data_IF_605791400758
#
_entry.id   IF_605791400758
#
_cell.length_a   1.000
_cell.length_b   1.000
_cell.length_c   1.000
_cell.angle_alpha   90.00
_cell.angle_beta   90.00
_cell.angle_gamma   90.00
#
_symmetry.space_group_name_H-M   'P 1'
#
loop_
_entity.id
_entity.type
_entity.pdbx_description
1 polymer ?
#
# COMPACT_ATOMS: atom_id res chain seq x y z
N UNK A 1 -14.81 16.17 33.55
CA UNK A 1 -14.79 16.81 32.35
C UNK A 1 -16.34 17.20 31.73
N UNK A 2 -16.94 18.27 31.89
CA UNK A 2 -18.19 18.45 31.81
C UNK A 2 -17.86 19.23 30.18
N UNK A 3 -18.74 17.95 28.82
CA UNK A 3 -18.58 18.61 27.83
C UNK A 3 -19.80 19.35 27.35
N UNK A 4 -19.02 20.55 26.02
CA UNK A 4 -19.94 21.60 26.02
C UNK A 4 -21.76 21.24 25.72
N UNK A 5 -22.56 21.97 26.27
CA UNK A 5 -23.88 21.88 25.58
C UNK A 5 -24.26 21.57 23.96
N UNK A 6 -23.59 22.33 23.35
CA UNK A 6 -23.88 22.06 21.86
C UNK A 6 -22.62 21.19 20.97
N UNK A 7 -21.83 21.09 21.87
CA UNK A 7 -20.99 19.51 21.68
C UNK A 7 -22.03 18.05 21.83
N UNK A 8 -22.51 17.97 23.09
CA UNK A 8 -23.91 16.75 22.80
C UNK A 8 -24.64 16.65 21.81
N UNK A 9 -25.24 18.08 21.82
CA UNK A 9 -26.32 17.88 20.65
C UNK A 9 -25.27 17.85 18.85
N UNK A 10 -24.41 17.35 18.82
CA UNK A 10 -23.72 17.36 17.62
C UNK A 10 -23.34 18.65 16.99
N UNK A 11 -23.73 19.70 17.65
CA UNK A 11 -23.41 20.74 16.62
C UNK A 11 -21.64 21.21 16.41
N UNK A 12 -21.19 21.60 15.44
CA UNK A 12 -19.93 22.27 15.23
C UNK A 12 -20.22 23.57 15.60
N UNK A 13 -18.53 23.83 16.54
CA UNK A 13 -18.17 25.02 16.80
C UNK A 13 -18.22 26.07 15.41
N UNK A 14 -18.24 25.88 14.19
CA UNK A 14 -18.26 26.47 12.99
C UNK A 14 -19.81 27.33 13.16
N UNK A 15 -20.90 26.47 13.27
CA UNK A 15 -22.14 26.30 13.00
C UNK A 15 -22.17 27.41 14.47
N UNK A 16 -21.71 27.37 15.19
CA UNK A 16 -22.31 28.07 16.71
C UNK A 16 -22.00 29.38 16.62
N UNK A 17 -20.82 29.60 15.30
CA UNK A 17 -20.29 31.21 14.76
C UNK A 17 -20.87 31.73 13.92
N UNK A 18 -21.49 30.66 13.09
CA UNK A 18 -21.69 31.50 11.88
C UNK A 18 -23.16 32.06 11.93
N UNK A 19 -24.23 31.27 13.00
CA UNK A 19 -26.06 31.76 13.10
C UNK A 19 -25.45 32.90 13.93
N UNK A 20 -26.60 33.72 13.81
CA UNK A 20 -27.14 34.62 14.96
C UNK A 20 -27.64 33.58 16.17
N UNK A 21 -28.16 34.43 17.29
CA UNK A 21 -28.69 33.19 18.63
C UNK A 21 -30.17 32.65 18.67
N UNK A 22 -30.62 33.21 17.50
CA UNK A 22 -31.72 32.94 17.15
C UNK A 22 -32.31 31.70 16.35
N UNK A 23 -31.31 32.22 15.12
CA UNK A 23 -31.61 30.85 14.30
C UNK A 23 -30.86 29.23 15.17
N UNK A 24 -29.60 30.13 15.54
CA UNK A 24 -28.61 29.14 16.77
C UNK A 24 -29.47 28.01 17.56
N UNK A 25 -30.60 28.71 18.03
CA UNK A 25 -31.80 28.39 19.24
C UNK A 25 -32.60 27.51 17.99
N UNK A 26 -33.20 28.16 17.61
CA UNK A 26 -34.31 27.44 16.32
C UNK A 26 -33.36 25.85 15.72
N UNK A 27 -31.90 25.73 15.62
CA UNK A 27 -31.11 24.52 15.14
C UNK A 27 -31.04 23.77 16.93
N UNK A 28 -30.60 24.39 17.83
CA UNK A 28 -30.52 23.56 19.28
C UNK A 28 -32.42 22.88 19.52
N UNK A 29 -33.16 23.54 19.19
CA UNK A 29 -34.46 22.96 19.12
C UNK A 29 -34.80 21.56 18.43
N UNK A 30 -34.44 22.19 17.32
CA UNK A 30 -34.55 20.84 16.49
C UNK A 30 -33.75 19.65 16.44
N UNK A 31 -32.49 20.08 16.86
CA UNK A 31 -30.92 18.35 16.84
C UNK A 31 -31.76 17.94 18.62
N UNK A 32 -32.29 18.85 19.61
CA UNK A 32 -32.90 18.41 20.47
C UNK A 32 -34.10 16.95 20.83
N UNK A 33 -35.31 17.70 19.61
CA UNK A 33 -36.34 17.06 19.35
C UNK A 33 -35.77 15.70 18.76
N UNK A 34 -34.66 15.77 17.40
CA UNK A 34 -34.51 14.82 16.89
C UNK A 34 -33.71 13.50 17.75
N UNK A 35 -32.76 13.78 18.58
CA UNK A 35 -32.04 13.30 19.67
C UNK A 35 -32.84 12.60 20.30
N UNK A 36 -34.06 13.21 21.21
CA UNK A 36 -34.84 12.70 21.80
C UNK A 36 -35.69 11.71 20.99
N UNK A 37 -36.48 11.75 19.99
CA UNK A 37 -36.86 10.56 19.19
C UNK A 37 -35.69 9.07 18.92
N UNK A 38 -34.32 9.38 18.59
CA UNK A 38 -33.97 8.44 18.85
C UNK A 38 -33.15 7.59 19.88
N UNK A 39 -33.00 8.46 21.23
CA UNK A 39 -32.54 7.93 22.26
C UNK A 39 -34.13 7.91 23.12
N UNK A 40 -35.15 7.75 22.31
CA UNK A 40 -36.58 7.71 23.24
C UNK A 40 -36.70 5.93 24.35
N UNK A 41 -36.84 5.27 24.92
CA UNK A 41 -36.71 4.53 25.51
C UNK A 41 -38.07 3.10 24.99
N UNK A 42 -38.56 3.83 24.45
CA UNK A 42 -39.84 2.38 23.31
C UNK A 42 -39.44 2.79 21.50
N UNK A 43 -38.21 3.76 21.33
CA UNK A 43 -38.55 4.08 20.08
C UNK A 43 -36.47 3.57 19.87
N UNK A 44 -36.26 3.56 20.36
CA UNK A 44 -34.42 3.36 20.31
C UNK A 44 -33.99 2.70 19.87
N UNK A 45 -33.28 2.23 18.34
CA UNK A 45 -32.66 0.59 18.06
C UNK A 45 -31.63 1.00 18.31
N UNK A 46 -30.75 -0.09 18.33
CA UNK A 46 -29.44 -0.29 18.49
C UNK A 46 -28.30 0.31 19.90
N UNK A 47 -28.74 0.70 20.99
CA UNK A 47 -28.62 1.09 21.99
C UNK A 47 -29.31 0.50 23.66
N UNK A 48 -28.44 -0.19 24.12
CA UNK A 48 -28.93 -0.96 25.55
C UNK A 48 -30.11 0.07 25.55
N UNK A 49 -30.98 -0.35 26.71
CA UNK A 49 -31.96 0.82 27.38
C UNK A 49 -31.11 1.20 28.53
N UNK A 50 -30.43 1.10 29.31
CA UNK A 50 -29.28 2.19 30.49
C UNK A 50 -28.73 3.33 29.55
N UNK A 51 -27.69 2.85 28.46
CA UNK A 51 -27.03 3.54 27.58
C UNK A 51 -28.49 5.04 27.06
N UNK A 52 -29.71 4.42 26.63
CA UNK A 52 -30.95 5.35 25.88
C UNK A 52 -30.67 6.24 27.06
N UNK A 53 -31.37 6.24 28.34
CA UNK A 53 -32.06 6.50 29.45
C UNK A 53 -30.78 7.78 29.82
N UNK A 54 -29.52 7.15 30.20
CA UNK A 54 -28.78 8.44 30.84
C UNK A 54 -28.27 9.01 29.24
N UNK A 55 -28.56 8.39 28.21
CA UNK A 55 -28.06 9.86 26.75
C UNK A 55 -29.36 11.00 26.98
N UNK A 56 -30.24 10.44 27.29
CA UNK A 56 -31.76 10.92 27.39
C UNK A 56 -31.81 12.15 28.53
N UNK A 57 -30.85 12.18 29.45
CA UNK A 57 -31.09 12.80 30.63
C UNK A 57 -29.75 13.60 30.32
N UNK A 58 -28.43 13.75 29.87
CA UNK A 58 -27.59 14.43 29.18
C UNK A 58 -27.71 15.19 28.24
N UNK A 59 -29.32 15.00 27.07
CA UNK A 59 -29.62 15.65 26.77
C UNK A 59 -30.71 16.61 26.87
N UNK A 60 -31.64 16.68 27.99
CA UNK A 60 -32.49 17.19 28.63
C UNK A 60 -31.37 18.37 29.36
N UNK A 61 -30.24 17.88 29.97
CA UNK A 61 -29.30 18.88 30.60
C UNK A 61 -28.82 20.02 29.61
N UNK A 62 -28.24 18.87 28.56
CA UNK A 62 -27.88 20.50 27.78
C UNK A 62 -28.99 20.99 26.41
N UNK A 63 -30.05 20.66 26.80
CA UNK A 63 -31.47 21.68 26.19
C UNK A 63 -31.68 23.01 27.59
N UNK A 64 -31.60 22.72 28.94
CA UNK A 64 -31.92 23.38 29.49
C UNK A 64 -30.48 24.40 29.82
N UNK A 65 -29.09 23.90 29.70
CA UNK A 65 -27.95 24.74 29.58
C UNK A 65 -27.99 26.14 28.43
N UNK A 66 -28.85 25.90 27.00
CA UNK A 66 -29.17 26.13 26.30
C UNK A 66 -30.57 27.07 26.10
N UNK A 67 -30.82 26.93 27.13
CA UNK A 67 -32.63 27.54 26.59
C UNK A 67 -32.41 28.97 26.74
N UNK A 68 -32.12 29.57 25.22
CA UNK A 68 -32.24 30.93 25.36
C UNK A 68 -33.15 31.91 25.34
N UNK A 69 -34.89 31.14 25.96
CA UNK A 69 -35.84 31.65 26.25
C UNK A 69 -35.75 31.82 27.47
N UNK A 70 -35.34 30.76 28.54
CA UNK A 70 -34.90 30.87 30.14
C UNK A 70 -33.79 31.17 30.70
N UNK A 71 -32.92 31.18 30.04
CA UNK A 71 -31.23 31.28 30.97
C UNK A 71 -30.42 32.02 29.30
N UNK A 72 -30.51 33.52 28.88
CA UNK A 72 -29.32 33.91 27.64
C UNK A 72 -28.36 34.07 28.00
N UNK A 73 -28.04 34.15 29.56
CA UNK A 73 -26.72 34.63 29.74
C UNK A 73 -25.58 33.04 29.82
N UNK A 74 -26.58 32.07 29.99
CA UNK A 74 -25.92 30.53 29.93
C UNK A 74 -25.68 30.60 27.93
N UNK A 75 -26.53 30.73 27.73
CA UNK A 75 -26.41 29.85 25.89
C UNK A 75 -25.13 31.00 25.73
N UNK A 76 -24.94 32.36 25.83
CA UNK A 76 -23.92 33.15 25.56
C UNK A 76 -22.48 32.71 26.36
N UNK A 77 -22.70 32.69 27.24
CA UNK A 77 -21.44 31.75 28.22
C UNK A 77 -21.11 30.57 27.10
N UNK A 78 -21.87 29.57 26.84
CA UNK A 78 -20.92 28.37 26.32
C UNK A 78 -20.86 28.72 24.50
N UNK A 79 -21.90 29.36 24.12
CA UNK A 79 -21.69 30.30 22.88
C UNK A 79 -19.94 30.44 23.17
N UNK A 80 -19.50 31.29 23.52
CA UNK A 80 -18.31 32.06 23.98
C UNK A 80 -17.37 30.81 24.24
N UNK A 81 -17.11 30.08 24.92
CA UNK A 81 -15.99 29.31 25.38
C UNK A 81 -16.37 28.30 24.47
N UNK A 82 -17.04 27.83 23.44
CA UNK A 82 -17.12 26.76 22.63
C UNK A 82 -16.38 27.51 21.39
N UNK A 83 -17.03 28.93 21.03
CA UNK A 83 -16.27 29.51 19.83
C UNK A 83 -14.49 29.46 20.30
N UNK A 84 -14.38 29.69 20.99
CA UNK A 84 -12.74 29.70 21.63
C UNK A 84 -12.16 28.63 21.53
N UNK A 85 -12.52 27.76 21.19
CA UNK A 85 -11.84 26.07 20.95
C UNK A 85 -11.60 26.15 19.49
N UNK A 86 -12.25 27.24 18.39
CA UNK A 86 -11.74 27.01 17.02
C UNK A 86 -10.20 28.18 16.99
N UNK A 87 -10.46 28.30 18.06
CA UNK A 87 -8.17 29.11 18.24
C UNK A 87 -7.25 28.34 17.85
N UNK A 88 -7.32 26.62 17.84
CA UNK A 88 -6.68 25.65 17.40
C UNK A 88 -7.08 25.12 16.33
N UNK A 89 -6.21 24.16 15.67
CA UNK A 89 -5.51 25.06 14.64
C UNK A 89 -5.69 25.71 13.58
N UNK A 90 -4.78 27.09 13.78
CA UNK A 90 -5.41 28.31 12.24
C UNK A 90 -5.75 27.65 11.46
N UNK A 91 -6.55 27.71 10.24
CA UNK A 91 -7.10 27.63 8.80
C UNK A 91 -5.30 27.96 8.28
N UNK A 92 -4.34 28.82 8.63
CA UNK A 92 -3.46 29.27 8.29
C UNK A 92 -2.10 28.28 8.21
N UNK A 93 -2.30 27.50 9.74
CA UNK A 93 -1.30 26.70 10.01
C UNK A 93 -1.46 25.09 9.06
N UNK A 94 -3.64 24.79 8.45
CA UNK A 94 -3.83 23.80 7.76
C UNK A 94 -3.00 24.24 6.21
N UNK A 95 -3.59 25.22 5.85
CA UNK A 95 -2.89 25.86 4.19
C UNK A 95 -1.29 25.85 4.56
N UNK A 96 -0.35 26.40 5.70
CA UNK A 96 0.95 26.06 5.54
C UNK A 96 0.80 24.56 5.93
N UNK A 97 0.76 23.21 6.48
CA UNK A 97 0.71 22.17 5.90
C UNK A 97 0.65 21.69 4.91
N UNK A 98 -0.37 21.97 4.03
CA UNK A 98 -0.83 21.42 2.92
C UNK A 98 0.38 21.96 1.90
N UNK A 99 0.72 23.09 1.95
CA UNK A 99 2.00 23.89 1.23
C UNK A 99 3.34 22.69 1.43
N UNK A 100 3.31 22.60 2.75
CA UNK A 100 4.72 21.81 3.10
C UNK A 100 4.51 20.40 2.43
N UNK A 101 3.60 19.76 2.65
CA UNK A 101 3.15 18.59 1.70
C UNK A 101 3.43 18.49 0.41
N UNK A 102 2.57 19.56 -0.67
CA UNK A 102 2.77 19.98 -1.64
C UNK A 102 4.02 19.79 -2.24
N UNK A 103 5.23 20.58 -1.73
CA UNK A 103 6.75 20.71 -1.45
C UNK A 103 7.26 19.24 -1.21
N UNK A 104 7.25 18.80 -0.58
CA UNK A 104 7.44 17.60 -0.30
C UNK A 104 7.31 16.47 -1.20
N UNK A 105 6.32 16.54 -2.04
CA UNK A 105 5.70 15.56 -2.90
C UNK A 105 6.63 16.02 -4.06
N UNK A 106 6.96 17.29 -4.34
CA UNK A 106 7.70 17.34 -5.73
C UNK A 106 8.95 17.14 -5.51
N UNK A 107 9.71 17.37 -4.04
CA UNK A 107 11.03 17.05 -3.94
C UNK A 107 11.06 15.70 -4.20
N UNK A 108 10.04 14.63 -3.85
CA UNK A 108 10.18 13.70 -3.72
C UNK A 108 10.09 13.05 -5.13
N UNK A 109 9.14 13.19 -5.93
CA UNK A 109 9.12 13.36 -7.31
C UNK A 109 10.46 13.16 -8.21
N UNK A 110 11.04 14.58 -7.45
CA UNK A 110 12.53 14.67 -8.28
C UNK A 110 13.61 13.84 -7.89
N UNK A 111 13.31 13.04 -6.66
CA UNK A 111 14.17 12.23 -6.35
C UNK A 111 13.89 10.70 -6.82
N UNK A 112 12.80 10.71 -6.85
CA UNK A 112 12.62 9.46 -7.74
C UNK A 112 13.02 9.28 -9.02
N UNK A 113 12.62 10.24 -10.08
CA UNK A 113 13.40 10.31 -11.27
C UNK A 113 14.78 10.78 -11.27
N UNK A 114 15.47 11.38 -10.51
CA UNK A 114 17.13 11.39 -10.38
C UNK A 114 17.74 9.69 -10.03
N UNK A 115 17.09 9.21 -9.04
CA UNK A 115 17.75 7.91 -8.65
C UNK A 115 17.25 6.97 -10.03
N UNK A 116 16.16 7.34 -10.45
CA UNK A 116 15.47 6.15 -11.73
C UNK A 116 16.53 6.08 -12.62
N UNK A 117 16.99 8.09 -13.40
CA UNK A 117 17.88 7.88 -13.95
C UNK A 117 19.62 7.01 -13.88
N UNK A 118 19.74 7.55 -12.65
CA UNK A 118 20.87 6.93 -11.90
C UNK A 118 21.40 5.72 -12.22
N UNK A 119 20.03 4.69 -11.91
CA UNK A 119 19.80 3.16 -11.92
C UNK A 119 19.89 2.49 -13.67
N UNK A 120 19.31 3.64 -14.60
CA UNK A 120 19.82 3.14 -15.85
C UNK A 120 20.61 3.33 -15.96
N UNK A 121 21.15 4.48 -16.22
CA UNK A 121 22.42 5.29 -16.53
C UNK A 121 23.91 3.87 -15.84
N UNK A 122 23.63 3.42 -14.87
CA UNK A 122 24.67 2.64 -13.96
C UNK A 122 25.02 1.15 -13.48
N UNK A 123 23.83 0.94 -15.17
CA UNK A 123 23.65 -0.83 -15.30
C UNK A 123 24.45 -1.52 -15.58
N UNK A 124 26.05 -1.20 -14.34
CA UNK A 124 27.30 -1.77 -14.85
C UNK A 124 27.38 -2.13 -13.10
N UNK A 125 26.78 -2.01 -11.72
CA UNK A 125 27.90 -2.04 -10.87
C UNK A 125 27.15 -3.20 -10.48
N UNK A 126 27.87 -3.92 -9.70
CA UNK A 126 27.44 -5.33 -8.29
C UNK A 126 26.80 -4.99 -7.78
N UNK A 127 25.96 -6.02 -7.13
CA UNK A 127 25.15 -5.94 -6.06
C UNK A 127 25.98 -6.34 -4.60
N UNK A 128 25.13 -5.70 -3.73
CA UNK A 128 25.78 -5.83 -2.40
C UNK A 128 25.40 -6.62 -1.46
N UNK A 129 25.94 -7.19 -0.63
CA UNK A 129 25.42 -8.27 0.20
C UNK A 129 25.41 -7.26 1.71
N UNK A 130 24.28 -7.78 2.36
CA UNK A 130 23.61 -7.56 3.88
C UNK A 130 24.97 -7.28 4.56
N UNK A 131 26.20 -7.20 4.82
CA UNK A 131 27.39 -7.07 5.43
C UNK A 131 28.58 -5.91 4.56
N UNK A 132 27.99 -5.07 3.89
CA UNK A 132 28.76 -4.21 3.30
C UNK A 132 29.89 -4.74 2.65
N UNK A 133 30.70 -5.84 2.06
CA UNK A 133 31.37 -6.23 1.32
C UNK A 133 30.76 -6.29 -0.27
N UNK A 134 31.01 -5.61 -0.88
CA UNK A 134 30.66 -5.59 -2.72
C UNK A 134 30.55 -6.87 -3.18
N UNK A 135 29.85 -7.71 -3.44
CA UNK A 135 29.84 -8.67 -4.49
C UNK A 135 29.57 -8.78 -5.52
N UNK A 136 30.96 -8.61 -6.54
CA UNK A 136 31.04 -8.86 -7.55
C UNK A 136 29.97 -10.22 -7.94
N UNK A 137 29.04 -9.62 -9.20
CA UNK A 137 28.39 -10.87 -9.20
C UNK A 137 29.06 -11.55 -9.97
N UNK A 138 29.42 -12.63 -9.33
CA UNK A 138 30.06 -13.77 -10.04
C UNK A 138 30.14 -15.36 -8.74
N UNK A 139 29.96 -16.52 -9.65
CA UNK A 139 29.76 -17.74 -8.93
C UNK A 139 28.74 -17.30 -8.21
N UNK A 140 27.53 -17.12 -8.93
CA UNK A 140 26.46 -16.56 -8.13
C UNK A 140 25.16 -17.54 -8.51
N UNK A 141 24.46 -18.35 -7.86
CA UNK A 141 23.54 -18.99 -7.99
C UNK A 141 22.31 -18.44 -7.03
N UNK A 142 21.35 -17.92 -8.19
CA UNK A 142 19.30 -17.57 -7.57
C UNK A 142 18.24 -18.88 -7.93
N UNK A 143 17.90 -19.19 -7.23
CA UNK A 143 16.76 -19.77 -7.17
C UNK A 143 15.72 -19.07 -7.10
N UNK A 144 14.40 -18.80 -8.13
CA UNK A 144 13.72 -17.87 -8.13
C UNK A 144 11.95 -18.49 -8.48
N UNK A 145 11.29 -17.97 -7.79
CA UNK A 145 9.66 -18.75 -8.36
C UNK A 145 9.36 -17.19 -8.90
N UNK A 146 9.12 -17.84 -10.08
CA UNK A 146 7.95 -17.12 -10.75
C UNK A 146 6.80 -16.81 -10.47
N UNK A 147 6.27 -15.17 -10.19
CA UNK A 147 5.28 -15.03 -9.45
C UNK A 147 4.06 -15.12 -10.08
N UNK A 148 4.11 -14.81 -11.75
CA UNK A 148 3.18 -14.55 -12.61
C UNK A 148 2.72 -15.97 -13.10
N UNK A 149 3.44 -17.17 -13.81
CA UNK A 149 3.39 -18.54 -13.21
C UNK A 149 2.57 -18.94 -12.50
N UNK A 150 3.57 -18.85 -11.21
CA UNK A 150 2.60 -19.18 -9.56
C UNK A 150 0.81 -18.85 -9.51
N UNK A 151 0.98 -17.44 -9.77
CA UNK A 151 -0.41 -17.10 -10.00
C UNK A 151 -1.77 -17.43 -11.14
N UNK A 152 -0.90 -17.61 -12.12
CA UNK A 152 -1.62 -18.51 -13.35
C UNK A 152 -2.11 -20.06 -13.76
N UNK A 153 -1.39 -20.65 -12.71
CA UNK A 153 -1.48 -21.63 -12.75
C UNK A 153 -2.78 -22.49 -11.90
N UNK A 154 -3.48 -23.41 -12.57
CA UNK A 154 -5.25 -23.42 -11.81
C UNK A 154 -4.59 -24.86 -10.68
N UNK A 155 -4.09 -25.52 -10.85
CA UNK A 155 -3.54 -26.65 -10.24
C UNK A 155 -2.26 -27.75 -11.04
N UNK A 156 -1.20 -27.74 -10.48
CA UNK A 156 -0.25 -28.73 -10.88
C UNK A 156 0.00 -30.08 -10.04
N UNK A 157 0.24 -30.98 -11.04
CA UNK A 157 0.66 -32.54 -10.24
C UNK A 157 1.62 -32.86 -10.13
N UNK A 158 2.14 -33.66 -8.66
CA UNK A 158 3.22 -33.66 -8.48
C UNK A 158 4.23 -33.81 -9.24
N UNK A 159 5.50 -33.15 -9.27
CA UNK A 159 6.79 -34.11 -10.30
C UNK A 159 7.98 -32.68 -10.72
N UNK A 160 7.29 -31.48 -10.94
CA UNK A 160 8.14 -30.61 -11.69
C UNK A 160 7.48 -29.28 -11.34
N UNK A 161 7.94 -28.22 -10.62
CA UNK A 161 8.04 -27.41 -10.70
C UNK A 161 7.87 -25.95 -11.45
N UNK A 162 6.43 -25.23 -12.58
CA UNK A 162 7.15 -25.11 -13.43
C UNK A 162 7.13 -23.61 -13.45
N UNK A 163 6.81 -22.89 -12.09
CA UNK A 163 7.14 -21.78 -12.09
C UNK A 163 8.63 -21.71 -10.98
N UNK A 164 9.72 -22.41 -11.22
CA UNK A 164 10.91 -22.16 -10.64
C UNK A 164 12.09 -22.13 -11.66
N UNK A 165 12.58 -21.00 -11.45
CA UNK A 165 13.65 -20.41 -12.32
C UNK A 165 14.79 -20.33 -12.29
N UNK A 166 15.97 -20.30 -12.81
CA UNK A 166 17.24 -20.10 -11.82
C UNK A 166 18.35 -19.13 -12.55
N UNK A 167 18.63 -18.24 -12.29
CA UNK A 167 19.78 -16.99 -12.37
C UNK A 167 20.90 -17.67 -11.78
N UNK A 168 22.18 -17.64 -13.36
CA UNK A 168 23.45 -18.03 -12.61
C UNK A 168 24.34 -16.73 -13.32
N UNK A 169 25.05 -16.78 -11.98
CA UNK A 169 26.55 -15.61 -12.59
C UNK A 169 27.76 -16.93 -12.95
N UNK A 170 28.16 -16.55 -13.62
CA UNK A 170 29.75 -17.22 -13.65
C UNK A 170 30.81 -16.83 -13.29
N UNK A 171 32.31 -16.78 -13.10
CA UNK A 171 33.20 -16.56 -12.59
C UNK A 171 33.35 -15.10 -13.17
N UNK A 172 32.91 -14.62 -14.59
CA UNK A 172 33.07 -13.54 -15.49
C UNK A 172 32.17 -12.60 -15.35
N UNK A 173 31.06 -13.11 -13.92
CA UNK A 173 29.60 -12.36 -13.86
C UNK A 173 28.80 -12.41 -14.85
N UNK A 174 29.16 -13.04 -16.04
CA UNK A 174 28.17 -13.18 -17.37
C UNK A 174 26.94 -13.91 -16.74
N UNK A 175 25.38 -13.42 -16.57
CA UNK A 175 24.34 -14.15 -16.51
C UNK A 175 24.26 -15.01 -17.27
N UNK A 176 23.45 -16.29 -16.77
CA UNK A 176 22.69 -17.70 -17.83
C UNK A 176 21.65 -17.47 -17.00
N UNK A 177 19.96 -17.98 -17.70
CA UNK A 177 18.77 -18.13 -17.46
C UNK A 177 18.62 -19.64 -17.43
N UNK A 178 18.37 -20.35 -16.43
CA UNK A 178 17.45 -21.41 -16.75
C UNK A 178 15.97 -21.38 -16.59
N UNK A 179 15.01 -21.16 -17.73
CA UNK A 179 14.09 -21.12 -17.26
C UNK A 179 13.54 -22.66 -17.76
N UNK A 180 11.63 -23.37 -16.70
CA UNK A 180 11.13 -24.56 -17.32
C UNK A 180 10.72 -24.20 -18.97
N UNK A 181 10.94 -25.32 -19.69
CA UNK A 181 11.41 -26.71 -19.11
C UNK A 181 12.72 -27.12 -19.92
N UNK A 182 13.48 -25.75 -20.13
CA UNK A 182 14.76 -25.94 -20.75
C UNK A 182 15.47 -27.06 -19.02
N UNK A 183 16.08 -27.68 -19.99
CA UNK A 183 17.35 -28.18 -18.93
C UNK A 183 18.82 -27.56 -18.97
N UNK A 184 18.78 -26.55 -20.53
CA UNK A 184 20.79 -26.21 -20.28
C UNK A 184 20.12 -24.65 -20.23
N UNK A 185 21.09 -24.07 -18.85
CA UNK A 185 21.18 -22.24 -18.94
C UNK A 185 21.70 -22.03 -20.25
N UNK A 186 20.75 -20.64 -20.41
CA UNK A 186 21.06 -19.85 -21.74
C UNK A 186 21.69 -18.66 -21.24
N UNK A 187 22.70 -18.03 -22.09
CA UNK A 187 23.05 -16.57 -21.98
C UNK A 187 21.89 -15.84 -21.78
N UNK A 188 21.87 -14.81 -20.82
CA UNK A 188 21.01 -13.90 -20.50
C UNK A 188 21.81 -12.37 -20.70
N UNK A 189 22.70 -12.16 -21.26
CA UNK A 189 23.21 -11.14 -21.33
C UNK A 189 22.18 -9.27 -21.71
N UNK A 190 21.19 -9.89 -22.15
CA UNK A 190 19.91 -8.53 -22.44
C UNK A 190 19.32 -8.30 -21.20
N UNK A 191 19.47 -8.94 -19.99
CA UNK A 191 19.28 -8.71 -18.78
C UNK A 191 20.26 -7.60 -17.77
N UNK A 192 19.43 -7.35 -17.04
CA UNK A 192 19.92 -6.13 -16.36
C UNK A 192 19.38 -5.92 -15.15
N UNK A 193 19.49 -6.25 -14.15
CA UNK A 193 19.24 -6.53 -12.86
C UNK A 193 19.21 -5.20 -12.03
N UNK A 194 17.88 -4.43 -11.42
CA UNK A 194 17.83 -3.30 -10.69
C UNK A 194 17.93 -3.19 -9.34
N UNK A 195 17.67 -4.43 -8.63
CA UNK A 195 17.47 -4.79 -7.02
C UNK A 195 16.70 -5.32 -6.88
N UNK A 196 16.18 -5.46 -5.43
CA UNK A 196 15.35 -6.10 -4.82
C UNK A 196 14.12 -5.61 -4.15
N UNK A 197 12.97 -6.01 -3.94
CA UNK A 197 11.93 -5.63 -2.53
C UNK A 197 11.54 -6.40 -2.14
N UNK A 198 11.42 -6.20 -0.44
CA UNK A 198 11.24 -7.42 0.24
C UNK A 198 9.75 -7.37 0.13
N UNK A 199 9.02 -8.99 0.34
CA UNK A 199 8.02 -9.47 -0.21
C UNK A 199 6.67 -8.65 0.76
N UNK A 200 7.65 -8.33 1.84
CA UNK A 200 6.55 -8.01 3.13
C UNK A 200 6.11 -6.52 2.52
N UNK A 201 6.27 -5.73 2.07
CA UNK A 201 6.31 -4.05 1.72
C UNK A 201 5.77 -3.97 0.64
N UNK A 202 5.31 -5.10 -0.51
CA UNK A 202 4.40 -4.70 -1.61
C UNK A 202 3.60 -6.06 -1.80
N UNK A 203 1.98 -5.81 -2.49
CA UNK A 203 1.52 -7.11 -2.69
C UNK A 203 1.87 -7.14 -4.56
N UNK A 204 3.02 -7.97 -5.00
CA UNK A 204 3.38 -7.72 -6.20
C UNK A 204 2.07 -8.31 -7.60
N UNK A 205 1.35 -8.84 -6.49
CA UNK A 205 0.05 -9.54 -7.84
C UNK A 205 -0.80 -7.98 -7.96
N UNK A 206 -0.72 -7.33 -7.12
CA UNK A 206 -1.52 -6.38 -7.39
C UNK A 206 -1.16 -5.17 -8.44
N UNK A 207 0.51 -5.24 -8.26
CA UNK A 207 1.39 -4.09 -9.50
C UNK A 207 2.07 -4.85 -10.91
N UNK A 208 1.58 -6.01 -10.68
CA UNK A 208 1.80 -6.25 -12.20
C UNK A 208 0.61 -6.26 -13.02
N UNK A 209 1.44 -6.43 -14.23
CA UNK A 209 0.07 -5.82 -16.18
C UNK A 209 -0.43 -7.42 -16.15
N UNK A 210 -1.48 -6.95 -15.96
CA UNK A 210 -2.78 -7.69 -16.53
C UNK A 210 -3.54 -7.75 -18.17
N UNK A 211 -3.26 -9.30 -18.63
CA UNK A 211 -4.01 -9.19 -20.04
C UNK A 211 -5.25 -10.01 -19.67
N UNK A 212 -6.44 -9.51 -19.94
CA UNK A 212 -7.63 -10.33 -20.52
C UNK A 212 -7.58 -11.78 -20.49
N UNK A 213 -7.87 -12.69 -19.31
CA UNK A 213 -7.70 -14.63 -20.04
C UNK A 213 -8.42 -15.05 -21.50
N UNK A 214 -7.84 -15.57 -21.96
CA UNK A 214 -8.52 -16.30 -23.13
C UNK A 214 -9.50 -16.89 -23.34
N UNK A 215 -9.42 -17.42 -22.36
CA UNK A 215 -10.91 -18.45 -21.70
C UNK A 215 -12.20 -17.63 -21.61
N UNK A 216 -11.83 -15.51 -21.38
CA UNK A 216 -12.81 -14.72 -20.89
C UNK A 216 -13.56 -14.20 -22.57
N UNK A 217 -13.27 -14.56 -23.61
CA UNK A 217 -13.32 -14.50 -24.90
C UNK A 217 -13.84 -15.15 -25.62
N UNK A 218 -14.20 -16.50 -25.17
CA UNK A 218 -15.02 -17.72 -25.81
C UNK A 218 -15.54 -18.76 -24.80
N UNK A 219 -15.70 -18.10 -23.83
CA UNK A 219 -17.03 -18.84 -23.43
C UNK A 219 -17.42 -18.34 -21.97
N UNK A 220 -19.11 -17.70 -21.89
CA UNK A 220 -20.15 -17.11 -21.74
C UNK A 220 -19.94 -17.86 -19.76
N UNK A 221 -19.05 -19.42 -19.67
CA UNK A 221 -19.66 -19.45 -18.34
C UNK A 221 -19.09 -18.58 -16.73
N UNK A 222 -20.07 -18.67 -16.26
CA UNK A 222 -20.15 -18.16 -14.75
C UNK A 222 -19.54 -18.92 -14.25
N UNK A 223 -18.72 -19.59 -14.18
CA UNK A 223 -17.71 -20.33 -13.01
C UNK A 223 -17.19 -19.18 -11.72
N UNK A 224 -17.70 -19.39 -10.33
CA UNK A 224 -17.44 -18.96 -9.11
C UNK A 224 -15.76 -18.86 -9.02
N UNK A 225 -14.82 -19.40 -9.75
CA UNK A 225 -13.60 -19.25 -9.76
C UNK A 225 -12.93 -18.85 -11.19
N UNK A 226 -13.66 -17.93 -12.04
CA UNK A 226 -12.76 -17.21 -12.75
C UNK A 226 -12.19 -16.09 -12.90
N UNK A 227 -11.05 -16.01 -13.17
CA UNK A 227 -10.37 -14.97 -12.94
C UNK A 227 -10.64 -14.38 -14.59
N UNK A 228 -10.50 -13.07 -14.39
CA UNK A 228 -10.34 -12.55 -15.86
C UNK A 228 -9.40 -11.90 -16.14
N UNK A 229 -7.85 -12.12 -15.85
CA UNK A 229 -6.98 -11.82 -16.14
C UNK A 229 -6.11 -12.72 -15.71
N UNK A 230 -4.98 -12.86 -16.65
CA UNK A 230 -3.70 -13.32 -16.81
C UNK A 230 -2.17 -12.19 -16.19
N UNK A 231 -2.06 -12.54 -15.00
CA UNK A 231 -0.74 -11.84 -14.83
C UNK A 231 0.69 -12.01 -15.75
N UNK A 232 1.31 -10.97 -16.21
CA UNK A 232 2.26 -10.78 -16.79
C UNK A 232 3.71 -10.31 -15.55
N UNK A 233 4.65 -10.76 -15.98
CA UNK A 233 6.10 -10.77 -15.01
C UNK A 233 6.33 -9.25 -15.44
N UNK A 234 5.50 -7.96 -15.90
CA UNK A 234 6.21 -7.17 -16.42
C UNK A 234 5.22 -5.71 -15.97
N UNK A 235 5.48 -4.90 -15.17
CA UNK A 235 5.14 -3.48 -14.71
C UNK A 235 5.74 -2.36 -15.65
N UNK A 236 4.92 -1.12 -15.85
CA UNK A 236 4.82 -0.15 -16.56
C UNK A 236 5.59 0.50 -15.10
N UNK A 237 6.84 1.53 -15.80
CA UNK A 237 7.67 1.86 -15.24
C UNK A 237 6.94 3.31 -14.36
N UNK A 238 6.04 3.61 -14.62
CA UNK A 238 5.68 4.75 -13.23
C UNK A 238 4.64 4.05 -12.28
N UNK A 239 4.21 2.86 -12.14
CA UNK A 239 3.85 2.12 -11.48
C UNK A 239 5.36 1.50 -10.52
N UNK A 240 6.07 1.16 -11.46
CA UNK A 240 7.61 0.72 -10.60
C UNK A 240 8.05 1.95 -9.53
N UNK A 241 7.90 3.01 -10.75
CA UNK A 241 8.48 4.43 -9.85
C UNK A 241 8.01 4.49 -7.95
N UNK A 242 6.11 4.39 -8.61
CA UNK A 242 5.65 4.54 -7.16
C UNK A 242 6.10 3.69 -6.49
N UNK A 243 5.36 2.61 -6.68
CA UNK A 243 5.14 1.43 -5.16
C UNK A 243 6.21 0.72 -5.49
N UNK A 244 7.54 0.81 -6.09
CA UNK A 244 8.48 -0.44 -5.60
C UNK A 244 9.59 0.37 -5.50
N UNK A 245 10.21 1.39 -6.56
CA UNK A 245 11.54 2.05 -6.35
C UNK A 245 11.76 2.79 -4.72
N UNK A 246 10.51 3.70 -4.32
CA UNK A 246 11.18 3.71 -2.94
C UNK A 246 11.41 2.93 -1.92
N UNK A 247 11.26 1.46 -2.46
CA UNK A 247 11.79 0.25 -1.71
C UNK A 247 12.85 -0.51 -2.16
N UNK A 248 13.33 -0.13 -3.23
CA UNK A 248 14.14 -0.96 -4.29
C UNK A 248 15.81 -0.98 -3.11
N UNK A 249 16.31 -1.91 -3.46
CA UNK A 249 17.51 -1.98 -2.56
C UNK A 249 18.60 -3.06 -3.24
N UNK A 250 19.53 -2.68 -3.84
CA UNK A 250 20.52 -3.04 -4.78
C UNK A 250 21.33 -4.50 -3.74
N UNK A 251 20.70 -5.25 -2.74
CA UNK A 251 21.11 -6.18 -1.87
C UNK A 251 20.52 -7.79 -2.59
N UNK A 252 20.73 -8.26 -3.14
CA UNK A 252 20.18 -9.69 -2.84
C UNK A 252 19.70 -10.13 -1.15
N UNK A 253 18.44 -10.89 -1.32
CA UNK A 253 17.87 -11.06 -0.01
C UNK A 253 16.81 -12.43 -0.60
N UNK A 254 16.74 -13.06 0.13
CA UNK A 254 15.59 -14.49 0.39
C UNK A 254 14.14 -13.48 0.38
N UNK A 255 13.23 -14.24 0.72
CA UNK A 255 12.06 -13.60 0.68
C UNK A 255 11.94 -12.19 -0.30
N UNK A 256 12.56 -12.17 -1.10
CA UNK A 256 12.63 -10.70 -2.09
C UNK A 256 12.43 -10.86 -3.62
N UNK A 257 11.22 -9.94 -3.80
CA UNK A 257 11.18 -9.89 -5.31
C UNK A 257 12.31 -9.16 -6.06
N UNK A 258 12.79 -9.66 -6.83
CA UNK A 258 14.02 -9.34 -8.17
C UNK A 258 13.60 -8.68 -9.50
N UNK A 259 14.37 -7.55 -9.52
CA UNK A 259 13.33 -6.80 -10.80
C UNK A 259 15.02 -6.62 -11.64
N UNK A 260 14.05 -6.79 -13.05
CA UNK A 260 15.36 -6.13 -14.29
C UNK A 260 14.58 -5.12 -14.89
N UNK A 261 15.70 -4.44 -16.14
CA UNK A 261 15.38 -4.36 -17.74
C UNK A 261 15.84 -5.50 -18.75
N UNK A 262 15.76 -5.46 -19.46
CA UNK A 262 16.18 -6.21 -20.78
C UNK A 262 16.16 -4.52 -22.06
N UNK A 263 17.22 -5.55 -22.79
CA UNK A 263 18.18 -4.91 -23.61
C UNK A 263 17.88 -5.41 -25.15
N UNK A 264 17.23 -4.61 -26.14
CA UNK A 264 16.99 -2.81 -25.68
C UNK A 264 15.65 -3.19 -25.07
N UNK A 265 15.76 -1.83 -24.74
CA UNK A 265 14.97 -0.84 -23.78
C UNK A 265 14.07 -1.44 -24.01
N UNK A 266 12.48 -1.96 -23.60
CA UNK A 266 10.91 -2.14 -24.15
C UNK A 266 10.26 -0.92 -23.10
N UNK A 267 10.61 -0.14 -22.83
CA UNK A 267 9.92 0.85 -22.05
C UNK A 267 9.04 -0.58 -20.53
N UNK A 268 9.45 -1.44 -20.40
CA UNK A 268 8.95 -2.01 -19.13
C UNK A 268 9.95 -2.49 -18.35
N UNK A 269 9.27 -2.99 -16.87
CA UNK A 269 10.37 -3.54 -15.80
C UNK A 269 9.97 -4.98 -15.77
N UNK A 270 10.96 -5.36 -15.31
CA UNK A 270 10.53 -7.06 -15.42
C UNK A 270 10.56 -7.65 -14.28
N UNK A 271 9.45 -8.45 -13.25
CA UNK A 271 9.84 -9.29 -11.63
C UNK A 271 10.23 -10.32 -12.58
N UNK A 272 11.59 -10.55 -12.14
CA UNK A 272 12.41 -11.80 -12.24
C UNK A 272 11.58 -12.88 -11.40
N UNK A 273 11.11 -12.16 -10.35
CA UNK A 273 10.25 -13.28 -9.36
C UNK A 273 10.74 -13.08 -8.08
N UNK A 274 10.56 -13.93 -7.42
CA UNK A 274 10.75 -14.30 -5.55
C UNK A 274 12.01 -14.86 -5.45
N UNK A 275 13.26 -13.96 -4.82
CA UNK A 275 14.46 -15.32 -4.69
C UNK A 275 14.27 -16.24 -3.39
N UNK A 276 14.00 -17.01 -3.20
CA UNK A 276 13.51 -18.55 -2.56
C UNK A 276 15.03 -19.31 -2.40
N UNK A 277 16.52 -19.24 -2.92
CA UNK A 277 17.42 -19.28 -2.96
C UNK A 277 18.53 -18.24 -3.27
N UNK A 278 19.84 -18.54 -2.36
CA UNK A 278 20.95 -18.01 -2.96
C UNK A 278 22.11 -18.99 -2.76
N UNK A 279 22.97 -19.14 -3.48
CA UNK A 279 24.11 -20.16 -3.54
C UNK A 279 25.23 -19.31 -3.75
N UNK A 280 26.43 -18.93 -3.29
CA UNK A 280 27.61 -18.62 -3.71
C UNK A 280 28.45 -19.83 -3.78
N UNK A 281 29.05 -19.86 -4.79
CA UNK A 281 30.27 -20.89 -4.82
C UNK A 281 31.61 -20.45 -5.01
N UNK A 282 32.24 -20.71 -4.02
CA UNK A 282 33.62 -20.09 -3.56
C UNK A 282 34.85 -21.72 -4.97
N UNK A 283 34.82 -20.80 -5.77
CA UNK A 283 35.73 -21.55 -6.81
C UNK A 283 36.82 -22.52 -6.13
N UNK A 284 36.69 -23.46 -7.12
CA UNK A 284 37.42 -24.77 -7.12
C UNK A 284 36.50 -26.27 -6.81
N UNK A 285 35.04 -26.27 -7.67
CA UNK A 285 35.40 -27.61 -8.06
C UNK A 285 33.69 -27.87 -8.62
N UNK A 286 34.10 -28.15 -10.21
CA UNK A 286 32.89 -28.76 -11.49
C UNK A 286 32.32 -29.95 -10.38
N UNK A 287 31.61 -29.60 -9.82
CA UNK A 287 31.46 -30.67 -8.94
C UNK A 287 29.71 -30.46 -8.67
N UNK A 288 28.74 -31.95 -9.65
CA UNK A 288 27.51 -31.76 -9.74
C UNK A 288 26.42 -30.82 -9.06
N UNK A 289 25.79 -29.78 -10.08
CA UNK A 289 24.39 -29.17 -8.86
C UNK A 289 23.93 -30.18 -8.02
N UNK A 290 23.76 -29.91 -6.69
CA UNK A 290 22.86 -30.67 -5.75
C UNK A 290 21.44 -30.28 -6.41
N UNK A 291 20.99 -31.73 -7.16
CA UNK A 291 19.86 -32.09 -7.67
C UNK A 291 18.73 -31.76 -6.54
N UNK A 292 17.75 -30.96 -6.92
CA UNK A 292 16.67 -30.74 -5.89
C UNK A 292 16.04 -31.74 -5.74
N UNK A 293 16.27 -32.96 -4.84
CA UNK A 293 15.63 -33.55 -4.19
C UNK A 293 15.19 -33.00 -2.32
N UNK A 294 13.73 -32.15 -2.28
CA UNK A 294 13.69 -32.34 -0.80
C UNK A 294 12.42 -30.94 -1.12
N UNK A 295 11.41 -31.11 -1.85
CA UNK A 295 10.05 -30.16 -1.68
C UNK A 295 8.90 -31.22 -2.42
#
# INVERSE_FOLDING_TARGET
MARNPFEVLGITPQIVRDLDEEALFGLVKACYRALQRVCHPDLGQGLSPRRRSEMAVILNLAYEELDLERNPESFRKWRKAYIARLKRPSRSQVKELEAKLASLQQVNEGLIEALWEHLVLLNRLPFTEENGEGLEATNLYLGLIDVAIKHNLRRYHWGHNPNYKELIFDERGRLFLKAPPRWEPVPAGFITLLGTVSRRVIDIAAVLDRLPSKEHLLEGKRDLEFRPFELLNTLEIPVFKRECLPHLRRELRRDAYLFSVRKPFSGKIYCEGLIVRIVKTSTSKTEALPRAKEF
#
